data_IF_236974438780
#
_entry.id   IF_236974438780
#
_cell.length_a   1.000
_cell.length_b   1.000
_cell.length_c   1.000
_cell.angle_alpha   90.00
_cell.angle_beta   90.00
_cell.angle_gamma   90.00
#
_symmetry.space_group_name_H-M   'P 1'
#
loop_
_entity.id
_entity.type
_entity.pdbx_description
1 polymer ?
#
# COMPACT_ATOMS: atom_id res chain seq x y z
N UNK A 1 -3.64 3.49 0.66
CA UNK A 1 -3.65 4.37 -0.39
C UNK A 1 -5.61 4.55 -0.70
N UNK A 2 -5.91 5.31 -1.44
CA UNK A 2 -7.32 5.78 -1.72
C UNK A 2 -8.03 4.83 -2.79
N UNK A 3 -9.17 4.88 -2.48
CA UNK A 3 -9.56 3.72 -3.11
C UNK A 3 -9.76 3.46 -4.75
N UNK A 4 -9.93 4.99 -5.24
CA UNK A 4 -10.01 5.29 -6.97
C UNK A 4 -8.23 5.23 -7.42
N UNK A 5 -6.91 5.28 -6.12
CA UNK A 5 -6.36 4.93 -7.03
C UNK A 5 -5.58 3.69 -7.19
N UNK A 6 -6.48 1.99 -6.17
CA UNK A 6 -5.91 1.06 -6.45
C UNK A 6 -6.69 0.74 -7.57
N UNK A 7 -8.22 1.12 -8.02
CA UNK A 7 -8.44 0.97 -9.41
C UNK A 7 -7.85 1.09 -10.48
N UNK A 8 -7.15 2.46 -10.48
CA UNK A 8 -6.44 3.20 -11.43
C UNK A 8 -5.26 1.94 -11.34
N UNK A 9 -4.55 1.69 -10.54
CA UNK A 9 -3.21 0.61 -10.38
C UNK A 9 -3.62 -0.93 -11.04
N UNK A 10 -5.24 -1.20 -10.39
CA UNK A 10 -5.69 -2.16 -10.93
C UNK A 10 -5.64 -2.59 -12.52
N UNK A 11 -6.50 -1.58 -12.74
CA UNK A 11 -6.93 -1.78 -14.68
C UNK A 11 -5.56 -1.39 -15.15
N UNK A 12 -4.47 -0.58 -14.82
CA UNK A 12 -3.17 -0.86 -15.66
C UNK A 12 -2.50 -2.22 -15.29
N UNK A 13 -2.50 -2.61 -14.15
CA UNK A 13 -1.76 -3.67 -14.31
C UNK A 13 -2.70 -4.85 -14.79
N UNK A 14 -4.03 -5.12 -15.08
CA UNK A 14 -4.48 -5.73 -16.13
C UNK A 14 -4.24 -5.36 -17.41
N UNK A 15 -4.31 -4.30 -18.05
CA UNK A 15 -3.48 -4.03 -19.07
C UNK A 15 -2.32 -4.39 -19.75
N UNK A 16 -1.16 -4.28 -18.81
CA UNK A 16 0.47 -4.73 -18.83
C UNK A 16 0.16 -6.21 -18.78
N UNK A 17 -0.63 -7.02 -18.23
CA UNK A 17 -0.46 -8.23 -18.17
C UNK A 17 -0.92 -8.91 -19.84
N UNK A 18 -2.23 -8.52 -19.76
CA UNK A 18 -2.71 -8.84 -21.53
C UNK A 18 -2.34 -8.32 -22.76
N UNK A 19 -1.56 -7.34 -21.94
CA UNK A 19 -0.72 -7.10 -23.42
C UNK A 19 0.74 -7.99 -23.65
N UNK A 20 1.11 -8.55 -22.47
CA UNK A 20 2.09 -9.57 -22.51
C UNK A 20 1.81 -11.20 -22.65
N UNK A 21 0.61 -11.23 -22.29
CA UNK A 21 0.09 -12.70 -22.65
C UNK A 21 -0.76 -12.73 -23.29
N UNK A 22 -1.57 -13.54 -24.47
CA UNK A 22 -2.81 -13.82 -24.96
C UNK A 22 -2.89 -15.13 -25.03
N UNK A 23 -3.42 -15.73 -23.63
CA UNK A 23 -3.77 -16.73 -23.45
C UNK A 23 -5.41 -16.98 -22.77
N UNK A 24 -5.55 -17.95 -22.32
CA UNK A 24 -7.20 -18.51 -21.80
C UNK A 24 -7.44 -16.84 -20.49
N UNK A 25 -6.63 -17.33 -19.65
CA UNK A 25 -6.80 -16.25 -18.46
C UNK A 25 -6.33 -15.23 -18.76
N UNK A 26 -5.59 -14.48 -19.55
CA UNK A 26 -5.73 -13.06 -20.04
C UNK A 26 -7.01 -12.63 -20.56
N UNK A 27 -7.79 -13.81 -21.40
CA UNK A 27 -9.24 -13.36 -21.68
C UNK A 27 -10.23 -13.40 -20.74
N UNK A 28 -10.36 -13.67 -19.41
CA UNK A 28 -11.00 -14.54 -18.48
C UNK A 28 -10.71 -13.23 -17.57
N UNK A 29 -9.18 -12.29 -17.36
CA UNK A 29 -9.04 -11.07 -17.09
C UNK A 29 -9.69 -9.70 -17.64
N UNK A 30 -9.80 -9.53 -18.83
CA UNK A 30 -10.62 -8.36 -19.99
C UNK A 30 -12.15 -9.11 -19.42
N UNK A 31 -12.46 -9.93 -19.45
CA UNK A 31 -14.25 -10.48 -19.24
C UNK A 31 -14.63 -10.39 -18.11
N UNK A 32 -13.37 -9.94 -16.94
CA UNK A 32 -14.41 -9.93 -15.66
C UNK A 32 -13.32 -8.50 -15.05
N UNK A 33 -12.90 -7.67 -15.76
CA UNK A 33 -11.96 -6.47 -15.34
C UNK A 33 -13.13 -5.40 -14.27
N UNK A 34 -14.30 -5.51 -14.77
CA UNK A 34 -14.70 -4.53 -13.77
C UNK A 34 -14.53 -5.06 -12.10
N UNK A 35 -15.07 -6.57 -11.90
CA UNK A 35 -14.91 -7.46 -10.98
C UNK A 35 -13.98 -7.06 -10.28
N UNK A 36 -12.70 -7.39 -10.84
CA UNK A 36 -11.34 -6.94 -10.39
C UNK A 36 -11.27 -5.44 -9.88
N UNK A 37 -11.95 -4.93 -10.83
CA UNK A 37 -11.21 -3.31 -10.25
C UNK A 37 -12.14 -3.03 -9.19
N UNK A 38 -13.56 -3.24 -8.77
CA UNK A 38 -14.35 -2.97 -8.10
C UNK A 38 -14.01 -3.88 -6.65
N UNK A 39 -13.46 -5.28 -7.10
CA UNK A 39 -13.00 -5.69 -5.64
C UNK A 39 -12.02 -5.46 -5.47
N UNK A 40 -10.93 -4.20 -5.92
CA UNK A 40 -9.31 -3.44 -5.43
C UNK A 40 -10.49 -2.15 -4.16
N UNK A 41 -11.59 -1.90 -4.49
CA UNK A 41 -12.03 -0.68 -4.38
C UNK A 41 -12.50 -1.10 -2.76
N UNK A 42 -13.64 -2.54 -2.93
CA UNK A 42 -14.61 -2.89 -2.14
C UNK A 42 -13.51 -3.19 -0.91
N UNK A 43 -12.12 -3.83 -0.73
CA UNK A 43 -11.16 -3.58 0.49
C UNK A 43 -11.57 -2.49 1.34
N UNK A 44 -12.14 -1.13 0.80
CA UNK A 44 -11.61 -0.36 1.64
C UNK A 44 -13.14 0.24 1.62
N UNK A 45 -14.45 -0.19 1.41
CA UNK A 45 -15.61 0.56 1.17
C UNK A 45 -17.00 -0.35 1.97
N UNK A 46 -16.40 -1.76 2.10
CA UNK A 46 -17.20 -2.54 2.53
C UNK A 46 -16.94 -4.29 2.90
N UNK A 47 -17.56 -4.45 4.24
CA UNK A 47 -18.70 -3.67 5.50
C UNK A 47 -17.50 -2.92 5.50
N UNK A 48 -18.94 -1.57 6.46
CA UNK A 48 -18.14 -0.68 7.09
C UNK A 48 -17.64 -1.36 8.70
N UNK A 49 -17.85 -1.83 9.18
CA UNK A 49 -17.08 -2.24 10.26
C UNK A 49 -15.81 -3.07 10.28
N UNK A 50 -16.09 -3.67 8.82
CA UNK A 50 -14.11 -4.39 8.63
C UNK A 50 -13.50 -2.99 8.22
N UNK A 51 -13.93 -1.88 7.50
CA UNK A 51 -13.38 -0.34 7.42
C UNK A 51 -12.69 -0.02 9.02
N UNK A 52 -13.87 -0.07 9.41
CA UNK A 52 -13.26 0.77 10.85
C UNK A 52 -12.67 -0.05 12.32
N UNK A 53 -11.95 -1.82 11.55
CA UNK A 53 -11.25 -2.35 12.19
C UNK A 53 -10.29 -3.16 11.86
N UNK A 54 -10.20 -2.92 9.88
CA UNK A 54 -8.96 -3.28 9.81
C UNK A 54 -8.05 -2.59 8.89
N UNK A 55 -7.02 -1.82 9.46
CA UNK A 55 -5.92 -0.46 9.21
C UNK A 55 -5.00 -0.52 7.76
N UNK A 56 -5.46 -2.42 7.30
CA UNK A 56 -4.47 -1.95 6.20
C UNK A 56 -2.65 -1.93 6.17
N UNK A 57 -2.26 -1.96 7.33
CA UNK A 57 -0.79 -1.92 8.07
C UNK A 57 -0.28 -2.94 7.68
N UNK A 58 0.95 -2.93 7.33
CA UNK A 58 1.97 -4.22 7.23
C UNK A 58 2.46 -4.57 8.91
N UNK A 59 2.41 -5.83 9.12
CA UNK A 59 3.29 -6.49 10.42
C UNK A 59 4.58 -5.80 10.30
N UNK A 60 5.27 -4.50 10.97
CA UNK A 60 6.50 -4.59 10.94
C UNK A 60 7.26 -4.50 12.24
N UNK A 61 6.37 -5.12 13.08
CA UNK A 61 7.02 -5.53 14.57
C UNK A 61 5.73 -6.45 15.18
N UNK A 62 6.46 -7.13 16.48
CA UNK A 62 5.42 -7.77 16.95
C UNK A 62 4.45 -7.05 18.23
N UNK A 63 4.59 -6.05 18.39
CA UNK A 63 4.17 -5.05 19.33
C UNK A 63 2.60 -4.30 18.60
N UNK A 64 2.46 -4.46 16.86
CA UNK A 64 1.30 -4.27 16.26
C UNK A 64 0.43 -5.43 16.23
N UNK A 65 0.10 -5.40 17.06
CA UNK A 65 -1.30 -6.21 17.56
C UNK A 65 -2.27 -6.36 17.68
N UNK A 66 -3.39 -7.05 17.33
CA UNK A 66 -4.91 -6.84 17.28
C UNK A 66 -4.92 -5.96 18.80
N UNK A 67 -5.97 -5.40 18.89
CA UNK A 67 -6.32 -4.09 20.08
C UNK A 67 -7.61 -4.60 20.09
N UNK A 68 -7.66 -4.72 21.47
CA UNK A 68 -9.40 -4.67 21.88
C UNK A 68 -9.73 -3.79 22.88
N UNK A 69 -11.15 -2.96 22.20
CA UNK A 69 -11.70 -1.89 22.57
C UNK A 69 -12.93 -1.98 23.01
N UNK A 70 -14.02 -0.68 22.65
CA UNK A 70 -15.35 -1.05 23.02
C UNK A 70 -15.46 0.45 21.49
N UNK A 71 -16.41 -0.09 20.76
CA UNK A 71 -17.60 0.58 19.94
C UNK A 71 -18.80 1.01 20.88
N UNK A 72 -18.78 2.30 21.00
CA UNK A 72 -19.93 2.52 22.24
C UNK A 72 -19.73 1.30 23.57
N UNK A 73 -20.85 0.48 23.82
CA UNK A 73 -21.07 -0.83 24.43
C UNK A 73 -20.78 -2.25 24.29
N UNK A 74 -20.72 -1.85 22.77
CA UNK A 74 -19.92 -3.15 22.12
C UNK A 74 -18.38 -3.57 21.55
N UNK A 75 -17.63 -4.70 22.81
CA UNK A 75 -16.21 -5.02 22.42
C UNK A 75 -16.21 -5.69 20.83
N UNK A 76 -15.16 -4.74 20.72
CA UNK A 76 -14.79 -4.83 18.72
C UNK A 76 -13.20 -5.64 19.35
N UNK A 77 -12.66 -6.08 18.42
CA UNK A 77 -11.31 -6.42 17.96
C UNK A 77 -10.70 -5.84 16.94
N UNK A 78 -10.07 -4.51 16.53
CA UNK A 78 -9.29 -3.67 15.88
C UNK A 78 -8.23 -4.90 15.47
N UNK A 79 -8.08 -5.01 13.92
CA UNK A 79 -6.67 -6.07 13.85
C UNK A 79 -5.82 -4.70 12.50
N UNK A 80 -5.29 -4.05 13.37
CA UNK A 80 -4.12 -2.87 13.00
C UNK A 80 -3.53 -3.49 11.35
N UNK A 81 -2.92 -4.82 11.12
CA UNK A 81 -2.33 -5.33 10.22
C UNK A 81 -3.32 -5.96 9.13
N UNK A 82 -2.90 -6.18 8.08
CA UNK A 82 -3.60 -6.14 6.74
C UNK A 82 -3.21 -8.07 6.37
N UNK A 83 -2.59 -8.40 7.03
CA UNK A 83 -2.13 -10.19 7.05
C UNK A 83 -3.30 -10.81 7.28
N UNK A 84 -4.03 -10.59 7.97
CA UNK A 84 -5.28 -11.04 8.84
C UNK A 84 -6.09 -11.79 7.75
N UNK A 85 -6.83 -10.19 7.73
CA UNK A 85 -7.83 -10.40 6.31
C UNK A 85 -7.29 -10.95 4.68
N UNK A 86 -6.07 -10.42 4.42
CA UNK A 86 -5.56 -11.17 3.35
C UNK A 86 -5.14 -12.89 3.26
N UNK A 87 -4.88 -13.66 4.38
CA UNK A 87 -5.33 -14.99 4.60
C UNK A 87 -6.94 -15.41 4.08
N UNK A 88 -7.27 -14.53 5.12
CA UNK A 88 -9.16 -15.25 4.51
C UNK A 88 -9.45 -15.07 3.46
N UNK A 89 -8.74 -13.79 2.66
CA UNK A 89 -8.94 -13.79 1.12
C UNK A 89 -8.41 -14.69 0.63
N UNK A 90 -7.40 -15.05 0.41
CA UNK A 90 -6.28 -15.97 -0.25
C UNK A 90 -7.13 -17.84 -0.09
N UNK A 91 -7.95 -17.38 1.24
CA UNK A 91 -8.51 -19.18 1.14
C UNK A 91 -10.07 -19.12 0.91
N UNK A 92 -10.62 -17.86 0.75
CA UNK A 92 -11.97 -17.64 -0.01
C UNK A 92 -11.57 -18.00 -1.86
N UNK A 93 -10.24 -17.59 -2.16
CA UNK A 93 -9.97 -17.14 -3.33
C UNK A 93 -9.92 -19.04 -3.92
N UNK A 94 -9.31 -19.44 -3.22
CA UNK A 94 -8.81 -20.96 -3.29
C UNK A 94 -10.37 -21.89 -3.60
N UNK A 95 -11.15 -21.36 -2.16
CA UNK A 95 -12.43 -22.17 -2.37
C UNK A 95 -13.25 -21.88 -3.68
N UNK A 96 -13.33 -20.54 -4.58
CA UNK A 96 -13.80 -20.27 -5.44
C UNK A 96 -13.31 -20.79 -6.80
N UNK A 97 -11.43 -20.78 -6.86
CA UNK A 97 -11.01 -21.49 -8.22
C UNK A 97 -11.61 -22.62 -8.11
N UNK A 98 -11.75 -23.59 -6.95
CA UNK A 98 -12.18 -25.01 -7.16
C UNK A 98 -14.06 -25.06 -7.39
N UNK A 99 -14.34 -23.98 -7.16
CA UNK A 99 -16.36 -23.98 -7.75
C UNK A 99 -15.81 -23.85 -9.33
N UNK A 100 -14.98 -22.93 -10.02
CA UNK A 100 -14.37 -22.56 -11.50
C UNK A 100 -14.57 -21.21 -11.69
N UNK A 101 -14.61 -20.81 -12.83
CA UNK A 101 -14.78 -19.37 -12.83
C UNK A 101 -16.36 -18.77 -12.76
N UNK A 102 -15.94 -17.36 -11.82
CA UNK A 102 -17.16 -16.54 -11.19
C UNK A 102 -17.00 -15.30 -11.31
N UNK A 103 -17.80 -14.46 -11.14
CA UNK A 103 -17.12 -12.69 -10.54
C UNK A 103 -16.97 -13.17 -8.97
N UNK A 104 -17.34 -13.83 -8.11
CA UNK A 104 -17.03 -13.24 -7.23
C UNK A 104 -15.51 -14.04 -6.57
N UNK A 105 -14.70 -14.89 -7.92
CA UNK A 105 -13.44 -15.39 -7.67
C UNK A 105 -12.29 -13.83 -8.39
N UNK A 106 -13.16 -12.99 -9.24
CA UNK A 106 -12.54 -11.90 -10.15
C UNK A 106 -12.74 -10.71 -9.09
N UNK A 107 -14.09 -10.43 -8.17
CA UNK A 107 -14.08 -9.14 -6.95
C UNK A 107 -12.63 -9.96 -6.34
N UNK A 108 -12.76 -11.14 -5.47
CA UNK A 108 -11.82 -11.65 -4.62
C UNK A 108 -9.95 -11.32 -5.15
N UNK A 109 -9.80 -11.63 -6.42
CA UNK A 109 -8.49 -11.38 -7.14
C UNK A 109 -8.19 -9.40 -6.87
N UNK A 110 -9.38 -8.81 -7.07
CA UNK A 110 -9.12 -7.36 -6.45
C UNK A 110 -8.53 -7.01 -5.18
N UNK A 111 -9.88 -7.59 -4.69
CA UNK A 111 -9.62 -7.41 -2.84
C UNK A 111 -8.00 -7.89 -2.49
N UNK A 112 -7.19 -8.88 -3.31
CA UNK A 112 -5.49 -9.21 -2.92
C UNK A 112 -5.00 -8.40 -3.66
N UNK A 113 -5.37 -7.94 -4.60
CA UNK A 113 -4.47 -7.05 -5.34
C UNK A 113 -4.29 -5.29 -4.67
N UNK A 114 -5.68 -4.91 -4.00
CA UNK A 114 -5.76 -3.84 -2.53
C UNK A 114 -4.46 -4.09 -1.87
N UNK A 115 -4.62 -5.60 -1.19
CA UNK A 115 -3.96 -5.10 0.03
C UNK A 115 -2.32 -5.59 -0.15
N UNK A 116 -2.14 -6.09 -1.74
CA UNK A 116 -0.60 -6.21 -1.95
C UNK A 116 -0.16 -4.80 -2.74
N UNK A 117 -1.01 -4.22 -2.64
CA UNK A 117 -0.94 -2.38 -3.58
C UNK A 117 -0.23 -1.39 -2.59
N UNK A 118 -1.04 -1.39 -1.27
CA UNK A 118 -0.89 -0.74 -0.36
C UNK A 118 0.47 -1.47 0.93
N UNK A 119 1.33 -2.23 0.66
CA UNK A 119 2.90 -2.57 1.01
C UNK A 119 3.41 -1.80 0.41
N UNK A 120 3.37 -0.99 -1.08
CA UNK A 120 3.85 0.30 -1.65
C UNK A 120 3.25 1.23 -1.03
N UNK A 121 2.60 1.68 -0.28
CA UNK A 121 2.13 2.56 0.28
C UNK A 121 3.27 3.22 1.88
N UNK A 122 3.76 4.32 1.84
CA UNK A 122 4.91 4.48 2.86
C UNK A 122 4.18 4.10 4.46
N UNK A 123 3.23 4.88 4.52
CA UNK A 123 2.68 5.18 5.91
C UNK A 123 1.84 3.45 6.22
N UNK A 124 1.48 2.59 5.08
CA UNK A 124 1.26 1.14 5.28
C UNK A 124 2.13 0.03 5.69
N UNK A 125 3.27 0.58 5.31
CA UNK A 125 4.37 -0.51 5.37
C UNK A 125 5.31 0.14 6.61
N UNK A 126 5.23 1.50 6.75
CA UNK A 126 5.68 2.04 7.90
C UNK A 126 4.68 2.64 8.89
N UNK A 127 3.93 1.55 10.13
CA UNK A 127 2.61 1.97 10.33
C UNK A 127 2.63 3.54 11.13
N UNK A 128 1.97 4.06 10.43
CA UNK A 128 2.08 5.55 11.09
C UNK A 128 0.96 5.64 11.14
N UNK A 129 -0.06 5.73 12.31
CA UNK A 129 -1.38 5.91 12.65
C UNK A 129 -1.86 7.69 12.31
N UNK A 130 -2.84 7.80 11.38
CA UNK A 130 -3.11 8.74 10.41
C UNK A 130 -4.58 8.58 10.52
N UNK A 131 -5.40 7.94 11.23
CA UNK A 131 -6.60 8.44 11.59
C UNK A 131 -7.71 7.78 11.06
N UNK A 132 -8.73 6.60 11.71
CA UNK A 132 -10.21 6.96 11.14
C UNK A 132 -10.50 8.18 12.34
N UNK A 133 -11.69 8.79 11.53
CA UNK A 133 -11.88 9.76 12.62
C UNK A 133 -13.90 9.31 12.83
N UNK A 134 -13.61 8.13 12.94
CA UNK A 134 -15.31 7.06 12.75
C UNK A 134 -15.66 6.53 14.95
N UNK A 135 -13.96 6.61 15.33
CA UNK A 135 -13.68 5.70 16.36
C UNK A 135 -13.69 6.34 17.63
N UNK A 136 -13.10 7.52 17.62
CA UNK A 136 -12.54 8.55 18.35
C UNK A 136 -11.46 7.50 19.37
N UNK A 137 -10.99 7.21 18.92
CA UNK A 137 -10.11 5.48 19.51
C UNK A 137 -8.36 6.43 20.19
N UNK A 138 -8.26 7.35 19.10
CA UNK A 138 -6.97 8.19 19.34
C UNK A 138 -7.35 9.50 19.44
N UNK A 139 -6.43 10.26 19.87
CA UNK A 139 -6.71 11.66 19.94
C UNK A 139 -6.48 12.61 18.93
N UNK A 140 -7.51 13.46 18.72
CA UNK A 140 -7.61 14.59 17.38
C UNK A 140 -5.95 14.22 17.06
N UNK A 141 -5.18 15.12 17.90
CA UNK A 141 -3.93 15.31 17.32
C UNK A 141 -2.96 14.00 16.36
N UNK A 142 -3.67 12.87 16.47
CA UNK A 142 -3.27 11.45 15.92
C UNK A 142 -3.95 11.31 14.56
N UNK A 143 -5.12 12.15 14.40
CA UNK A 143 -5.99 12.09 13.17
C UNK A 143 -5.26 12.76 11.95
N UNK A 144 -3.98 12.68 11.57
CA UNK A 144 -3.89 13.40 10.30
C UNK A 144 -3.92 12.61 9.23
N UNK A 145 -3.86 13.19 8.00
CA UNK A 145 -4.49 13.04 7.08
C UNK A 145 -3.07 12.23 6.25
N UNK A 146 -2.73 11.31 5.51
CA UNK A 146 -1.92 11.15 5.16
C UNK A 146 -1.52 11.62 3.40
N UNK A 147 -0.34 12.60 3.34
CA UNK A 147 -0.59 13.73 2.16
C UNK A 147 0.11 12.68 0.96
N UNK A 148 1.00 11.88 1.40
CA UNK A 148 1.31 10.72 0.25
C UNK A 148 -0.12 10.35 -0.59
N UNK A 149 -0.69 9.69 -0.31
CA UNK A 149 -1.86 9.45 -0.47
C UNK A 149 -3.07 10.54 -1.14
N UNK A 150 -3.16 11.40 -0.70
CA UNK A 150 -3.51 12.91 -1.86
C UNK A 150 -2.75 13.33 -2.61
N UNK A 151 -1.08 13.04 -2.73
CA UNK A 151 -0.06 13.26 -4.01
C UNK A 151 -0.69 12.40 -4.58
N UNK A 152 -0.40 11.37 -4.29
CA UNK A 152 -0.91 9.85 -5.19
C UNK A 152 -2.35 10.18 -5.73
N UNK A 153 -3.16 10.83 -5.27
CA UNK A 153 -4.80 10.78 -5.89
C UNK A 153 -4.43 11.82 -7.11
N UNK A 154 -3.94 12.73 -6.78
CA UNK A 154 -3.72 13.73 -7.84
C UNK A 154 -2.94 13.74 -9.16
N UNK A 155 -1.66 12.41 -8.68
CA UNK A 155 -0.75 12.65 -9.63
C UNK A 155 -1.02 10.83 -10.48
N UNK A 156 -1.34 9.98 -9.88
CA UNK A 156 -1.58 8.57 -10.60
C UNK A 156 -2.04 8.36 -11.83
N UNK A 157 -3.11 9.32 -12.11
CA UNK A 157 -3.10 9.57 -13.72
C UNK A 157 -2.32 9.58 -14.86
N UNK A 158 -1.08 10.98 -14.14
CA UNK A 158 -0.37 11.22 -15.75
C UNK A 158 0.76 10.23 -15.08
N UNK A 159 1.00 9.82 -14.17
CA UNK A 159 1.94 8.53 -13.57
C UNK A 159 2.11 7.28 -14.29
N UNK A 160 0.99 6.80 -14.11
CA UNK A 160 0.49 5.75 -14.45
C UNK A 160 0.66 5.30 -15.66
N UNK A 161 -0.01 6.25 -16.89
CA UNK A 161 0.23 6.31 -18.08
C UNK A 161 1.51 6.52 -19.12
N UNK A 162 2.39 6.54 -17.92
CA UNK A 162 4.02 6.47 -18.56
C UNK A 162 4.58 5.19 -17.87
N UNK A 163 4.09 4.40 -17.40
CA UNK A 163 4.58 3.64 -16.59
C UNK A 163 4.85 2.67 -17.20
N UNK A 164 5.62 1.74 -17.54
CA UNK A 164 5.64 -0.01 -18.28
C UNK A 164 6.42 -0.82 -17.51
N UNK A 165 6.08 -2.11 -17.83
CA UNK A 165 7.01 -3.36 -17.34
C UNK A 165 7.62 -3.85 -18.78
N UNK A 166 8.73 -3.44 -19.09
CA UNK A 166 9.37 -4.30 -20.10
C UNK A 166 8.88 -6.28 -20.51
N UNK A 167 9.65 -6.51 -21.12
CA UNK A 167 9.07 -7.84 -22.04
C UNK A 167 9.97 -8.74 -20.66
N UNK A 168 11.00 -8.49 -20.49
CA UNK A 168 12.06 -9.04 -19.69
C UNK A 168 11.92 -8.93 -18.60
N UNK A 169 11.53 -7.80 -18.06
CA UNK A 169 10.89 -7.80 -16.43
C UNK A 169 9.70 -8.26 -16.34
N UNK A 170 9.13 -8.09 -16.91
CA UNK A 170 7.32 -8.92 -16.92
C UNK A 170 7.95 -10.22 -17.42
N UNK A 171 8.52 -10.96 -17.84
CA UNK A 171 8.64 -12.40 -17.69
C UNK A 171 9.39 -12.70 -16.63
N UNK A 172 10.54 -12.22 -15.76
CA UNK A 172 11.03 -12.18 -14.49
C UNK A 172 9.93 -12.35 -13.21
N UNK A 173 8.79 -11.49 -13.66
CA UNK A 173 7.96 -10.96 -12.44
C UNK A 173 6.94 -12.56 -13.00
N UNK A 174 6.64 -13.16 -13.65
CA UNK A 174 5.40 -14.03 -14.14
C UNK A 174 6.24 -15.61 -14.18
N UNK A 175 7.11 -15.77 -14.29
CA UNK A 175 8.26 -16.96 -14.19
C UNK A 175 8.53 -17.39 -12.60
N UNK A 176 7.36 -18.30 -12.38
CA UNK A 176 7.60 -19.08 -10.79
C UNK A 176 6.94 -17.44 -10.21
N UNK A 177 5.81 -17.47 -10.19
CA UNK A 177 5.68 -16.30 -9.00
C UNK A 177 5.52 -16.76 -7.81
N UNK A 178 5.39 -16.18 -6.79
CA UNK A 178 5.57 -16.69 -5.57
C UNK A 178 4.15 -16.52 -5.06
N UNK A 179 3.57 -17.47 -3.71
CA UNK A 179 2.46 -17.57 -3.13
C UNK A 179 2.16 -15.72 -2.77
N UNK A 180 0.59 -15.87 -2.77
CA UNK A 180 0.16 -14.14 -2.85
C UNK A 180 0.69 -13.54 -1.41
N UNK A 181 0.80 -14.34 -0.32
CA UNK A 181 1.21 -14.14 1.44
C UNK A 181 2.48 -13.45 0.62
N UNK A 182 3.88 -14.21 0.35
CA UNK A 182 4.97 -14.22 0.25
C UNK A 182 5.12 -12.89 -0.66
N UNK A 183 4.24 -12.93 -1.42
CA UNK A 183 4.15 -11.62 -2.55
C UNK A 183 3.75 -10.21 -1.68
N UNK A 184 3.06 -10.05 -1.09
CA UNK A 184 2.29 -9.12 -0.30
C UNK A 184 3.62 -8.68 1.03
N UNK A 185 4.10 -9.53 1.84
CA UNK A 185 5.44 -10.04 2.79
C UNK A 185 6.70 -9.06 1.78
N UNK A 186 6.93 -9.70 0.58
CA UNK A 186 8.13 -8.91 -0.02
C UNK A 186 7.69 -7.53 -0.82
N UNK A 187 6.94 -7.43 -0.99
CA UNK A 187 6.46 -5.93 -1.35
C UNK A 187 6.57 -5.38 -0.25
N UNK A 188 5.74 -5.39 1.21
CA UNK A 188 6.33 -4.01 2.09
C UNK A 188 7.73 -4.12 2.02
N UNK A 189 8.58 -5.16 1.99
CA UNK A 189 9.93 -5.82 2.51
C UNK A 189 10.78 -4.76 1.16
N UNK A 190 10.20 -4.54 0.06
CA UNK A 190 10.86 -4.11 -1.06
C UNK A 190 10.74 -2.15 -0.69
N UNK A 191 9.65 -2.04 -0.42
CA UNK A 191 9.06 -0.47 0.16
C UNK A 191 9.91 0.08 1.24
N UNK A 192 9.87 -0.91 2.20
CA UNK A 192 11.04 -0.53 3.74
C UNK A 192 12.78 -0.53 3.01
N UNK A 193 13.13 -1.40 2.45
CA UNK A 193 14.40 -1.37 1.28
C UNK A 193 14.46 0.43 0.74
N UNK A 194 13.22 0.51 0.12
CA UNK A 194 13.39 1.50 -0.81
C UNK A 194 13.98 3.00 0.02
N UNK A 195 13.02 3.05 1.53
CA UNK A 195 12.50 4.50 2.06
C UNK A 195 13.67 4.42 3.23
N UNK A 196 14.87 2.96 3.63
CA UNK A 196 15.48 3.14 4.27
C UNK A 196 16.72 2.71 3.98
N UNK A 197 17.17 1.74 2.86
CA UNK A 197 18.29 1.08 2.84
C UNK A 197 18.96 1.08 1.45
N UNK A 198 18.13 1.52 0.60
CA UNK A 198 18.52 2.09 -0.75
C UNK A 198 18.97 3.33 -0.65
N UNK A 199 20.52 3.38 -1.04
CA UNK A 199 21.31 4.54 -0.71
C UNK A 199 21.03 5.69 -2.48
N UNK A 200 20.45 4.89 -3.23
CA UNK A 200 20.57 5.69 -4.22
C UNK A 200 19.07 6.81 -4.35
N UNK A 201 18.26 6.17 -3.29
CA UNK A 201 17.33 6.92 -2.65
C UNK A 201 17.55 8.12 -1.37
N UNK A 202 18.25 8.45 -1.08
CA UNK A 202 18.93 9.52 -0.50
C UNK A 202 18.70 10.47 -1.54
N UNK A 203 18.55 11.57 -1.17
CA UNK A 203 18.66 12.81 -1.82
C UNK A 203 19.27 14.18 -0.94
N UNK A 204 19.04 14.97 -1.83
CA UNK A 204 19.56 16.78 -1.07
C UNK A 204 18.74 17.66 -0.97
N UNK A 205 18.44 18.31 0.10
CA UNK A 205 17.55 19.37 0.75
C UNK A 205 18.35 21.11 1.29
N UNK A 206 17.75 21.76 1.07
CA UNK A 206 18.43 22.64 1.84
C UNK A 206 17.34 22.78 3.10
N UNK A 207 18.43 22.83 4.47
CA UNK A 207 17.80 22.43 5.46
C UNK A 207 18.39 23.78 6.14
N UNK A 208 17.55 24.81 6.88
CA UNK A 208 17.86 26.05 7.34
C UNK A 208 18.67 27.06 6.16
N UNK A 209 18.30 26.80 5.00
CA UNK A 209 19.66 27.25 3.46
C UNK A 209 20.93 26.69 3.42
N UNK A 210 21.20 25.46 4.29
CA UNK A 210 22.18 24.49 4.33
C UNK A 210 21.99 23.08 3.07
N UNK A 211 22.73 22.76 2.17
CA UNK A 211 22.95 21.49 1.58
C UNK A 211 23.13 20.55 2.48
N UNK A 212 22.13 19.79 2.66
CA UNK A 212 22.28 18.35 3.66
C UNK A 212 21.73 17.55 2.83
N UNK A 213 22.20 16.09 2.73
CA UNK A 213 21.93 14.98 2.83
C UNK A 213 20.79 14.10 3.45
N UNK A 214 19.81 13.66 2.92
CA UNK A 214 18.42 13.35 3.63
C UNK A 214 17.97 11.95 2.94
N UNK A 215 17.22 11.41 3.80
CA UNK A 215 16.37 10.15 3.73
C UNK A 215 15.36 10.20 4.07
N UNK A 216 14.21 8.88 3.26
CA UNK A 216 12.81 9.20 3.71
C UNK A 216 12.35 9.05 5.51
N UNK A 217 13.24 8.78 6.60
CA UNK A 217 12.85 9.13 7.93
C UNK A 217 12.22 10.43 8.13
N UNK A 218 12.87 11.59 6.91
CA UNK A 218 12.16 13.01 7.43
C UNK A 218 10.78 13.21 7.23
N UNK A 219 9.98 11.97 6.75
CA UNK A 219 8.54 11.72 6.37
C UNK A 219 7.71 10.77 7.56
N UNK A 220 8.35 9.28 7.81
CA UNK A 220 8.22 8.19 8.10
C UNK A 220 9.09 7.56 8.71
N UNK A 221 9.28 7.53 10.16
CA UNK A 221 9.89 6.98 11.30
C UNK A 221 9.56 5.61 11.60
N UNK A 222 9.98 4.21 11.43
CA UNK A 222 9.71 3.23 11.98
C UNK A 222 9.67 3.42 13.54
N UNK A 223 8.78 2.67 14.14
CA UNK A 223 8.49 2.10 15.61
C UNK A 223 9.51 1.88 16.42
N UNK A 224 9.74 3.04 17.30
CA UNK A 224 10.89 2.72 18.23
C UNK A 224 10.32 2.40 19.87
N UNK A 225 10.47 1.23 20.67
CA UNK A 225 10.37 0.87 21.49
C UNK A 225 10.41 1.52 23.12
N UNK A 226 11.45 2.70 22.39
CA UNK A 226 11.91 3.85 23.58
C UNK A 226 10.97 4.75 23.50
N UNK A 227 10.12 5.07 22.77
CA UNK A 227 9.06 6.20 22.83
C UNK A 227 7.92 5.86 23.87
N UNK A 228 7.55 6.84 24.61
CA UNK A 228 6.09 6.75 25.42
C UNK A 228 4.49 7.29 24.72
N UNK A 229 4.98 7.56 23.64
CA UNK A 229 3.66 8.16 23.11
C UNK A 229 2.65 7.00 23.10
N UNK A 230 1.18 7.33 22.81
CA UNK A 230 0.29 6.12 22.31
C UNK A 230 0.22 5.78 21.69
N UNK A 231 0.37 6.34 20.39
CA UNK A 231 0.47 5.47 18.95
C UNK A 231 1.86 4.55 19.35
N UNK A 232 2.80 4.39 19.65
CA UNK A 232 4.03 3.91 19.67
C UNK A 232 4.08 2.57 20.76
N UNK A 233 3.10 2.88 21.90
CA UNK A 233 2.90 1.76 22.37
C UNK A 233 2.20 0.51 21.97
N UNK A 234 1.74 0.67 21.14
CA UNK A 234 0.65 -0.47 19.97
C UNK A 234 1.47 -0.46 18.78
N UNK A 235 3.20 -0.40 19.02
CA UNK A 235 3.89 -0.81 17.95
C UNK A 235 3.58 -0.01 16.55
N UNK A 236 2.94 1.35 16.66
CA UNK A 236 3.30 2.38 15.56
C UNK A 236 4.60 2.70 15.38
N UNK A 237 4.68 2.94 13.86
CA UNK A 237 5.94 4.41 14.24
C UNK A 237 5.20 5.42 14.07
N UNK A 238 5.81 6.92 13.62
CA UNK A 238 5.72 7.83 13.52
C UNK A 238 5.59 8.92 12.42
N UNK A 239 5.31 10.15 12.13
CA UNK A 239 5.80 11.05 10.87
C UNK A 239 7.39 11.59 11.48
N UNK A 240 8.07 11.57 10.88
CA UNK A 240 9.37 12.57 11.02
C UNK A 240 8.95 13.82 11.28
N UNK A 241 10.51 14.57 10.81
CA UNK A 241 9.97 16.57 11.43
C UNK A 241 9.52 16.92 10.26
N UNK A 242 9.30 16.39 8.89
CA UNK A 242 8.33 16.76 7.79
C UNK A 242 7.10 16.03 7.70
N UNK A 243 6.84 15.62 8.64
CA UNK A 243 5.44 15.37 9.15
C UNK A 243 4.23 14.19 7.84
N UNK A 244 3.14 14.90 7.93
CA UNK A 244 2.33 14.62 6.47
C UNK A 244 2.52 16.15 5.48
N UNK A 245 3.75 16.31 5.14
CA UNK A 245 4.11 17.66 4.28
C UNK A 245 4.76 17.12 2.88
N UNK A 246 4.17 15.38 2.67
CA UNK A 246 4.71 14.80 1.36
C UNK A 246 3.55 15.55 0.06
N UNK A 247 4.32 16.09 -0.63
CA UNK A 247 4.32 16.94 -2.15
C UNK A 247 4.45 18.30 -2.17
N UNK A 248 4.93 19.20 -0.74
CA UNK A 248 5.23 20.18 -0.85
C UNK A 248 6.93 20.30 -1.04
N UNK A 249 7.13 21.87 -1.66
CA UNK A 249 8.45 21.39 -1.79
C UNK A 249 9.48 22.85 -1.00
N UNK A 250 8.35 23.08 0.00
CA UNK A 250 9.07 24.76 1.36
C UNK A 250 8.19 24.22 2.28
N UNK A 251 8.85 24.03 3.60
CA UNK A 251 8.58 23.61 4.62
C UNK A 251 8.94 23.86 5.83
N UNK A 252 7.99 24.28 6.91
CA UNK A 252 8.68 25.09 8.39
C UNK A 252 8.14 23.75 9.26
N UNK A 253 8.88 23.64 9.47
CA UNK A 253 8.44 22.58 11.03
C UNK A 253 9.25 22.66 12.41
N UNK A 254 8.78 22.78 13.43
CA UNK A 254 9.88 23.44 14.71
C UNK A 254 10.67 24.43 14.88
N UNK A 255 10.75 25.23 13.44
CA UNK A 255 11.74 26.25 13.71
C UNK A 255 12.54 25.69 12.75
N UNK A 256 12.54 24.64 11.66
CA UNK A 256 13.51 24.21 11.03
C UNK A 256 12.97 24.87 9.39
N UNK A 257 13.75 25.34 8.37
CA UNK A 257 12.98 25.67 7.15
C UNK A 257 13.56 24.65 6.09
N UNK A 258 12.76 23.47 5.69
CA UNK A 258 12.98 22.60 4.53
C UNK A 258 12.42 22.80 3.34
N UNK A 259 13.79 22.83 2.21
CA UNK A 259 13.30 23.30 0.56
C UNK A 259 13.42 21.79 0.54
N UNK A 260 12.91 21.28 -0.43
CA UNK A 260 13.20 20.00 -1.10
C UNK A 260 12.65 20.57 -2.88
N UNK A 261 13.61 19.79 -3.70
CA UNK A 261 13.38 19.54 -5.01
C UNK A 261 11.71 18.29 -5.30
N UNK A 262 11.14 18.84 -6.20
CA UNK A 262 9.72 18.40 -6.50
C UNK A 262 10.13 17.20 -7.31
N UNK A 263 11.25 17.14 -8.28
CA UNK A 263 11.56 16.03 -8.65
C UNK A 263 11.76 14.47 -7.78
N UNK A 264 12.44 15.26 -6.62
CA UNK A 264 12.99 13.86 -5.95
C UNK A 264 11.37 12.90 -4.97
N UNK A 265 10.45 13.38 -5.05
CA UNK A 265 9.11 13.10 -4.72
C UNK A 265 8.59 12.53 -5.60
N UNK A 266 8.40 13.44 -6.80
CA UNK A 266 8.56 12.19 -8.58
C UNK A 266 8.64 11.11 -8.16
N UNK A 267 10.41 11.35 -8.41
CA UNK A 267 10.72 9.78 -8.54
C UNK A 267 10.78 8.72 -7.51
N UNK A 268 9.97 9.29 -5.86
CA UNK A 268 10.00 7.96 -4.87
C UNK A 268 8.48 8.11 -5.60
N UNK A 269 7.47 8.61 -5.75
CA UNK A 269 5.78 8.01 -5.97
C UNK A 269 6.23 7.13 -7.08
N UNK A 270 6.48 7.82 -8.46
CA UNK A 270 6.46 6.42 -9.54
C UNK A 270 7.60 5.76 -9.24
N UNK A 271 8.28 5.64 -8.68
CA UNK A 271 9.29 4.17 -7.92
C UNK A 271 8.38 3.40 -7.08
N UNK A 272 7.15 3.74 -6.54
CA UNK A 272 6.30 2.97 -5.65
C UNK A 272 5.00 2.54 -6.33
N UNK A 273 4.76 3.50 -7.40
CA UNK A 273 3.53 3.07 -8.38
C UNK A 273 4.29 1.97 -9.00
N UNK A 274 5.35 2.15 -9.55
CA UNK A 274 6.12 1.14 -10.66
C UNK A 274 6.09 -0.51 -9.66
N UNK A 275 6.26 -0.32 -8.13
CA UNK A 275 5.97 -1.37 -7.53
C UNK A 275 4.91 -1.76 -7.37
N UNK A 276 3.97 -1.38 -7.50
CA UNK A 276 2.59 -1.47 -6.91
C UNK A 276 2.02 -2.46 -8.77
N UNK A 277 2.49 -1.87 -9.35
CA UNK A 277 1.98 -2.74 -10.87
C UNK A 277 3.16 -3.88 -10.94
N UNK A 278 3.93 -3.82 -10.73
CA UNK A 278 5.26 -5.26 -10.11
C UNK A 278 4.57 -6.41 -9.50
N UNK A 279 3.85 -5.79 -8.51
CA UNK A 279 3.74 -6.70 -7.72
C UNK A 279 2.06 -7.48 -7.72
N UNK A 280 0.93 -6.11 -8.65
CA UNK A 280 -0.14 -6.53 -8.79
C UNK A 280 -0.08 -7.56 -10.15
N UNK A 281 1.21 -7.69 -11.11
CA UNK A 281 1.12 -8.78 -12.02
C UNK A 281 2.06 -10.28 -11.47
N UNK A 282 2.84 -10.10 -10.63
CA UNK A 282 3.50 -11.22 -9.62
C UNK A 282 2.02 -11.70 -9.28
N UNK A 283 0.97 -10.99 -8.70
CA UNK A 283 -0.55 -11.74 -8.13
C UNK A 283 -1.21 -12.04 -9.13
N UNK A 284 -1.25 -11.32 -10.25
CA UNK A 284 -2.45 -12.06 -11.23
C UNK A 284 -1.92 -13.22 -12.26
N UNK A 285 -0.16 -13.40 -11.71
CA UNK A 285 0.66 -14.75 -12.77
C UNK A 285 0.30 -15.94 -11.74
N UNK A 286 0.41 -15.79 -10.25
CA UNK A 286 -0.07 -16.45 -9.32
C UNK A 286 -1.21 -16.92 -8.74
N UNK A 287 -2.43 -16.10 -9.49
CA UNK A 287 -4.03 -16.69 -9.66
C UNK A 287 -4.07 -17.39 -10.93
N UNK A 288 -3.03 -17.08 -11.96
CA UNK A 288 -3.30 -18.14 -13.36
C UNK A 288 -3.14 -19.66 -12.61
N UNK A 289 -2.00 -19.64 -12.37
CA UNK A 289 -1.28 -20.49 -11.65
C UNK A 289 -2.29 -21.45 -10.64
N UNK A 290 -3.22 -21.41 -10.32
CA UNK A 290 -4.54 -21.76 -9.63
C UNK A 290 -5.41 -22.08 -9.80
N UNK A 291 -5.79 -21.55 -11.49
CA UNK A 291 -6.59 -21.90 -12.05
C UNK A 291 -6.46 -23.04 -12.64
N UNK A 292 -4.88 -23.07 -13.87
CA UNK A 292 -4.09 -23.94 -14.50
C UNK A 292 -4.30 -25.42 -13.73
#
# INVERSE_FOLDING_TARGET
>A
MKPRDHQRITRRAIEIFTAWRNDSFSRLLLQHQEEIVEGSKDADTRPLHVRSTNWHFYKANDALRPIETHLLWVPITVYPTSDHILRLRIEALRKECAKGVSDDLFNLVGRILHHTQDMSTPAHVVPVYHGMDILNLVPDALNVRDSFEEYSERHSVSELATLNIGAEDFAALTTDPPHLLDNYNQAAQRTLHLLFNEPAMRFTAHVNGQLQQLDWSIFWQPWDAQLEDEASRHGFGQYGPLGPHFGETEVNCNGTHYQLAREIQVALHRKLLGKMLADSARALARVQCMLD
#
